data_IF_685794869787
#
_entry.id   IF_685794869787
#
_cell.length_a   1.000
_cell.length_b   1.000
_cell.length_c   1.000
_cell.angle_alpha   90.00
_cell.angle_beta   90.00
_cell.angle_gamma   90.00
#
_symmetry.space_group_name_H-M   'P 1'
#
loop_
_entity.id
_entity.type
_entity.pdbx_description
1 polymer ?
#
# COMPACT_ATOMS: atom_id res chain seq x y z
N UNK A 1 -5.54 -22.22 -8.70
CA UNK A 1 -6.60 -21.94 -7.56
C UNK A 1 -6.64 -20.62 -7.37
N UNK A 2 -7.76 -19.58 -8.13
CA UNK A 2 -7.75 -18.37 -8.10
C UNK A 2 -8.82 -18.06 -6.69
N UNK A 3 -8.39 -17.41 -5.86
CA UNK A 3 -8.84 -16.88 -4.79
C UNK A 3 -9.98 -15.77 -5.53
N UNK A 4 -11.04 -16.16 -6.05
CA UNK A 4 -11.74 -14.95 -6.21
C UNK A 4 -11.98 -13.65 -4.93
N UNK A 5 -11.84 -12.74 -5.23
CA UNK A 5 -11.99 -11.76 -4.37
C UNK A 5 -13.09 -11.39 -4.12
N UNK A 6 -14.03 -11.23 -3.06
CA UNK A 6 -15.40 -11.15 -3.04
C UNK A 6 -15.25 -9.38 -3.32
N UNK A 7 -15.89 -9.06 -3.93
CA UNK A 7 -16.44 -7.35 -4.16
C UNK A 7 -17.27 -7.26 -2.99
N UNK A 8 -16.35 -6.68 -1.96
CA UNK A 8 -17.14 -6.22 -0.86
C UNK A 8 -17.55 -4.61 -1.15
N UNK A 9 -19.17 -4.56 -0.99
CA UNK A 9 -19.65 -2.87 -1.41
C UNK A 9 -19.08 -2.09 -0.42
N UNK A 10 -18.56 -2.39 0.55
CA UNK A 10 -17.69 -1.66 1.47
C UNK A 10 -16.15 -1.31 1.25
N UNK A 11 -15.90 -0.47 0.56
CA UNK A 11 -14.25 -0.22 0.43
C UNK A 11 -13.78 0.35 1.35
N UNK A 12 -12.71 -0.66 1.85
CA UNK A 12 -12.31 -0.91 3.35
C UNK A 12 -11.55 0.64 3.16
N UNK A 13 -11.16 1.61 4.42
CA UNK A 13 -10.60 2.97 4.55
C UNK A 13 -9.20 2.55 4.91
N UNK A 14 -8.94 1.44 4.56
CA UNK A 14 -7.04 0.96 4.82
C UNK A 14 -7.05 0.07 3.28
N UNK A 15 -5.44 0.31 2.57
CA UNK A 15 -5.46 -0.52 1.80
C UNK A 15 -4.75 -1.58 2.15
N UNK A 16 -4.60 -3.20 1.77
CA UNK A 16 -4.23 -3.74 2.17
C UNK A 16 -2.86 -4.20 1.35
N UNK A 17 -1.38 -4.41 1.55
CA UNK A 17 -0.24 -4.65 0.85
C UNK A 17 -0.53 -5.10 -0.65
N UNK A 18 -1.83 -5.74 -0.86
CA UNK A 18 -1.34 -6.55 -2.36
C UNK A 18 -2.30 -5.09 -3.41
N UNK A 19 -2.84 -4.49 -2.36
CA UNK A 19 -3.83 -3.34 -2.83
C UNK A 19 -3.02 -2.19 -3.19
N UNK A 20 -1.82 -1.87 -2.56
CA UNK A 20 -0.53 -1.03 -2.45
C UNK A 20 -0.20 -1.44 -3.67
N UNK A 21 0.48 -2.85 -3.52
CA UNK A 21 0.82 -3.29 -5.26
C UNK A 21 0.30 -3.18 -6.32
N UNK A 22 -1.15 -3.77 -6.49
CA UNK A 22 -1.99 -3.40 -7.73
C UNK A 22 -1.59 -1.28 -8.20
N UNK A 23 -1.53 -0.47 -7.12
CA UNK A 23 -2.19 0.37 -7.31
C UNK A 23 -1.03 1.23 -7.98
N UNK A 24 0.49 0.59 -7.36
CA UNK A 24 1.43 1.26 -7.61
C UNK A 24 1.99 0.55 -8.84
N UNK A 25 1.60 -0.86 -9.45
CA UNK A 25 2.00 -0.90 -10.76
C UNK A 25 3.76 -2.40 -10.39
N UNK A 26 4.02 -2.42 -8.54
CA UNK A 26 4.87 -3.09 -8.16
C UNK A 26 4.25 -4.10 -7.48
N UNK A 27 5.71 -5.36 -7.67
CA UNK A 27 5.75 -6.39 -6.76
C UNK A 27 5.16 -6.38 -5.66
N UNK A 28 4.61 -7.14 -4.36
CA UNK A 28 4.16 -7.26 -2.95
C UNK A 28 6.21 -7.10 -2.07
N UNK A 29 6.77 -7.73 -2.86
CA UNK A 29 8.13 -7.37 -2.32
C UNK A 29 8.70 -6.16 -2.57
N UNK A 30 8.50 -5.64 -3.43
CA UNK A 30 8.88 -3.80 -3.60
C UNK A 30 8.28 -3.14 -2.50
N UNK A 31 6.93 -3.34 -2.25
CA UNK A 31 6.02 -2.77 -1.47
C UNK A 31 6.43 -2.87 0.29
N UNK A 32 7.14 -4.33 0.11
CA UNK A 32 8.03 -4.14 1.83
C UNK A 32 8.91 -3.40 1.43
N UNK A 33 9.67 -4.07 0.58
CA UNK A 33 11.11 -3.09 0.76
C UNK A 33 10.76 -1.45 0.81
N UNK A 34 9.88 -1.19 -0.09
CA UNK A 34 9.12 0.43 0.82
C UNK A 34 8.84 0.74 1.92
N UNK A 35 8.27 0.10 2.52
CA UNK A 35 8.18 -0.90 3.94
C UNK A 35 9.21 -0.39 4.84
N UNK A 36 10.64 -1.22 4.57
CA UNK A 36 11.54 -1.07 5.29
C UNK A 36 12.69 -0.07 5.09
N UNK A 37 12.15 0.18 3.17
CA UNK A 37 13.54 1.04 2.90
C UNK A 37 13.57 2.75 2.86
N UNK A 38 12.05 2.89 2.54
CA UNK A 38 11.41 4.63 1.73
C UNK A 38 10.49 4.62 2.63
N UNK A 39 10.66 4.08 4.30
CA UNK A 39 9.39 4.90 5.15
C UNK A 39 8.05 4.47 4.99
N UNK A 40 7.16 3.71 4.22
CA UNK A 40 6.33 3.86 3.78
C UNK A 40 5.04 3.61 5.07
N UNK A 41 4.48 5.15 5.07
CA UNK A 41 3.75 5.00 5.77
C UNK A 41 2.46 3.29 6.16
N UNK A 42 2.63 2.58 7.05
CA UNK A 42 1.74 2.04 7.27
C UNK A 42 1.65 1.26 8.23
N UNK A 43 0.44 0.98 9.13
CA UNK A 43 -0.10 1.18 10.25
C UNK A 43 -0.35 -0.90 9.96
N UNK A 44 -0.22 -1.03 11.55
CA UNK A 44 -0.22 -2.24 11.96
C UNK A 44 -1.04 -2.77 12.81
N UNK A 45 -2.63 -3.26 12.58
CA UNK A 45 -3.80 -3.26 12.91
C UNK A 45 -3.79 -4.89 13.34
N UNK A 46 -3.45 -5.29 14.63
CA UNK A 46 -2.86 -6.73 15.06
C UNK A 46 -2.08 -7.40 14.49
N UNK A 47 -2.35 -8.81 13.45
CA UNK A 47 -1.16 -9.04 12.78
C UNK A 47 -0.71 -8.47 11.25
N UNK A 48 -1.91 -7.93 10.85
CA UNK A 48 -1.87 -7.12 9.49
C UNK A 48 -1.55 -5.67 9.25
N UNK A 49 -0.70 -5.81 7.93
CA UNK A 49 -0.10 -4.31 7.54
C UNK A 49 -1.03 -4.05 6.98
N UNK A 50 -1.41 -2.45 7.03
CA UNK A 50 -2.26 -1.48 6.53
C UNK A 50 -1.68 -0.19 5.90
N UNK A 51 -2.10 0.13 4.84
CA UNK A 51 -1.82 1.22 4.54
C UNK A 51 -2.96 2.78 3.93
N UNK A 52 -3.36 3.79 4.56
CA UNK A 52 -3.99 4.76 4.31
C UNK A 52 -4.17 5.14 2.93
N UNK A 53 -4.68 5.26 2.32
CA UNK A 53 -5.23 5.75 0.70
C UNK A 53 -4.13 7.35 0.82
N UNK A 54 -4.96 8.08 1.64
CA UNK A 54 -4.25 9.49 1.63
C UNK A 54 -2.65 9.76 1.96
N UNK A 55 -2.10 8.76 2.98
CA UNK A 55 -0.86 8.55 3.15
C UNK A 55 0.04 8.06 2.26
N UNK A 56 -0.73 7.11 1.36
CA UNK A 56 0.32 6.78 0.09
C UNK A 56 0.46 8.01 -0.56
N UNK A 57 -0.86 8.35 -0.90
CA UNK A 57 -0.24 9.46 -2.17
C UNK A 57 0.30 10.94 -1.44
N UNK A 58 0.44 11.40 -0.34
CA UNK A 58 1.46 12.21 0.37
C UNK A 58 2.76 11.78 -0.12
N UNK A 59 3.15 10.78 0.04
CA UNK A 59 4.37 9.72 0.35
C UNK A 59 4.95 9.61 -1.00
N UNK A 60 3.33 9.36 -1.77
CA UNK A 60 4.56 9.53 -3.83
C UNK A 60 4.51 10.73 -3.87
N UNK A 61 3.71 12.11 -3.59
CA UNK A 61 4.47 13.71 -3.60
C UNK A 61 5.80 13.60 -3.74
N UNK A 62 6.15 13.21 -1.81
CA UNK A 62 7.22 13.58 -1.25
C UNK A 62 8.51 12.65 -2.04
N UNK A 63 8.04 11.78 -3.11
CA UNK A 63 9.25 10.65 -3.76
C UNK A 63 9.33 11.65 -5.09
N UNK A 64 8.09 12.18 -5.68
CA UNK A 64 8.40 13.22 -6.85
C UNK A 64 9.82 14.26 -6.82
N UNK A 65 9.17 15.14 -5.50
CA UNK A 65 9.68 16.33 -5.32
C UNK A 65 11.56 15.90 -4.78
N UNK A 66 11.30 14.23 -4.18
CA UNK A 66 13.52 13.96 -3.85
C UNK A 66 13.73 13.70 -5.52
N UNK A 67 12.96 13.44 -6.28
CA UNK A 67 13.90 12.97 -7.77
C UNK A 67 13.62 14.42 -8.41
N UNK A 68 13.57 15.45 -8.58
CA UNK A 68 14.08 16.51 -9.02
C UNK A 68 14.80 17.51 -8.89
#
# INVERSE_FOLDING_TARGET
MARRKKLSTVQPLLLTIPDVAIQLGVCRATVYNLIYRRWLPSIMLGSVRRVHPDSLQEWLRQCEQQSA
#
